data_IF_372316670198
#
_entry.id   IF_372316670198
#
_cell.length_a   1.000
_cell.length_b   1.000
_cell.length_c   1.000
_cell.angle_alpha   90.00
_cell.angle_beta   90.00
_cell.angle_gamma   90.00
#
_symmetry.space_group_name_H-M   'P 1'
#
loop_
_entity.id
_entity.type
_entity.pdbx_description
1 polymer ?
#
# COMPACT_ATOMS: atom_id res chain seq x y z
N UNK A 1 25.67 2.04 7.07
CA UNK A 1 24.39 1.48 8.55
C UNK A 1 23.01 1.86 8.73
N UNK A 2 22.84 1.18 8.36
CA UNK A 2 21.65 2.11 8.47
C UNK A 2 20.69 2.09 10.45
N UNK A 3 19.98 3.36 10.21
CA UNK A 3 19.80 3.21 12.03
C UNK A 3 18.19 2.36 12.72
N UNK A 4 17.71 1.47 11.66
CA UNK A 4 16.65 0.75 11.74
C UNK A 4 16.52 0.53 13.11
N UNK A 5 17.78 -0.52 13.33
CA UNK A 5 18.15 -1.44 14.44
C UNK A 5 18.08 -0.47 15.88
N UNK A 6 19.03 0.42 15.36
CA UNK A 6 18.97 1.71 17.01
C UNK A 6 17.51 2.33 16.98
N UNK A 7 16.57 2.69 16.28
CA UNK A 7 15.47 3.16 16.64
C UNK A 7 14.59 1.87 16.94
N UNK A 8 15.14 1.05 16.52
CA UNK A 8 13.69 -0.47 17.25
C UNK A 8 14.71 -0.16 18.69
N UNK A 9 15.78 -0.35 19.19
CA UNK A 9 16.15 -0.67 20.22
C UNK A 9 15.70 0.77 21.41
N UNK A 10 16.28 2.03 21.08
CA UNK A 10 15.79 3.08 21.79
C UNK A 10 14.01 3.34 21.58
N UNK A 11 13.45 3.12 20.86
CA UNK A 11 11.90 2.67 21.33
C UNK A 11 11.80 1.51 22.54
N UNK A 12 12.35 0.33 22.11
CA UNK A 12 12.52 -0.70 23.33
C UNK A 12 12.68 0.23 24.78
N UNK A 13 13.70 0.84 25.20
CA UNK A 13 14.20 1.25 26.01
C UNK A 13 13.09 2.35 26.49
N UNK A 14 12.57 3.48 26.15
CA UNK A 14 11.40 4.32 26.27
C UNK A 14 10.64 3.14 26.64
N UNK A 15 10.01 2.16 26.16
CA UNK A 15 8.71 1.58 26.95
C UNK A 15 9.48 0.91 28.05
N UNK A 16 10.63 0.32 27.97
CA UNK A 16 10.98 -0.25 29.13
C UNK A 16 11.05 1.30 30.40
N UNK A 17 11.64 1.94 30.24
CA UNK A 17 11.54 3.09 30.75
C UNK A 17 10.19 3.82 31.73
N UNK A 18 8.79 3.65 30.87
CA UNK A 18 7.59 3.46 30.72
C UNK A 18 6.91 2.63 31.68
N UNK A 19 8.03 1.31 32.60
CA UNK A 19 7.39 0.39 32.95
C UNK A 19 6.00 -0.04 31.91
N UNK A 20 6.82 -0.33 30.70
CA UNK A 20 6.42 -1.29 29.62
C UNK A 20 5.01 -0.75 29.13
N UNK A 21 4.75 0.96 28.93
CA UNK A 21 3.92 1.70 28.89
C UNK A 21 2.23 1.28 28.74
N UNK A 22 2.60 0.12 29.69
CA UNK A 22 0.97 -0.55 29.88
C UNK A 22 -0.42 0.08 29.03
N UNK A 23 -0.39 1.37 29.95
CA UNK A 23 -1.83 2.28 29.36
C UNK A 23 -1.92 2.74 27.85
N UNK A 24 -0.28 2.77 27.09
CA UNK A 24 -0.29 2.68 25.57
C UNK A 24 -0.35 1.69 25.39
N UNK A 25 -0.25 0.41 25.73
CA UNK A 25 -0.02 -0.99 24.40
C UNK A 25 -2.00 -1.41 24.99
N UNK A 26 -2.79 -1.17 26.01
CA UNK A 26 -3.74 -1.10 26.05
C UNK A 26 -4.72 -0.70 24.98
N UNK A 27 -4.16 0.70 25.26
CA UNK A 27 -4.83 1.90 23.70
C UNK A 27 -4.86 1.24 22.61
N UNK A 28 -3.61 0.79 22.32
CA UNK A 28 -3.09 0.30 20.80
C UNK A 28 -4.18 -0.78 20.48
N UNK A 29 -4.38 -1.44 21.47
CA UNK A 29 -4.82 -3.07 21.34
C UNK A 29 -6.05 -2.61 21.22
N UNK A 30 -7.00 -2.15 21.97
CA UNK A 30 -8.26 -1.05 22.15
C UNK A 30 -8.54 -0.74 20.87
N UNK A 31 -7.51 0.25 19.95
CA UNK A 31 -7.70 0.77 18.48
C UNK A 31 -7.55 -0.33 17.63
N UNK A 32 -7.24 -1.37 17.23
CA UNK A 32 -6.73 -2.31 16.53
C UNK A 32 -8.16 -2.96 16.61
N UNK A 33 -8.81 -3.39 18.00
CA UNK A 33 -10.32 -4.10 18.00
C UNK A 33 -11.15 -3.26 17.43
N UNK A 34 -11.07 -2.07 17.79
CA UNK A 34 -11.79 -1.31 17.40
C UNK A 34 -12.33 -0.82 15.96
N UNK A 35 -11.13 -1.20 15.12
CA UNK A 35 -11.16 -0.94 13.66
C UNK A 35 -11.72 -1.69 12.45
N UNK A 36 -11.67 -0.96 11.41
CA UNK A 36 -12.15 -1.86 10.04
C UNK A 36 -10.61 -2.96 9.59
N UNK A 37 -9.65 -3.33 10.09
CA UNK A 37 -8.83 -3.87 9.73
C UNK A 37 -9.12 -5.39 9.52
N UNK A 38 -9.74 -5.77 9.32
CA UNK A 38 -10.31 -7.23 9.17
C UNK A 38 -9.57 -8.00 8.12
N UNK A 39 -9.28 -9.17 8.45
CA UNK A 39 -8.72 -10.03 7.23
C UNK A 39 -9.20 -11.66 7.65
N UNK A 40 -10.01 -11.84 6.84
CA UNK A 40 -11.10 -13.31 6.84
C UNK A 40 -11.89 -12.94 8.07
N UNK A 41 -12.77 -12.77 8.63
CA UNK A 41 -13.73 -12.07 9.86
C UNK A 41 -12.85 -12.10 10.88
N UNK A 42 -11.59 -11.56 10.74
CA UNK A 42 -10.17 -11.46 12.40
C UNK A 42 -9.63 -10.10 12.11
N UNK A 43 -9.82 -9.75 13.06
CA UNK A 43 -9.43 -8.17 13.73
C UNK A 43 -7.84 -8.86 13.59
N UNK A 44 -6.89 -8.07 12.76
CA UNK A 44 -5.58 -8.27 12.54
C UNK A 44 -5.23 -8.06 13.66
N UNK A 45 -3.66 -9.17 14.06
CA UNK A 45 -3.37 -9.29 14.97
C UNK A 45 -2.07 -8.50 14.70
N UNK A 46 -1.69 -7.19 16.24
CA UNK A 46 -0.50 -6.42 16.04
C UNK A 46 0.81 -6.99 16.81
N UNK A 47 1.99 -6.01 16.83
CA UNK A 47 2.65 -6.03 17.88
C UNK A 47 3.13 -4.11 18.20
N UNK A 48 2.79 -4.39 19.36
CA UNK A 48 2.93 -2.85 20.35
C UNK A 48 4.53 -2.17 19.98
N UNK A 49 5.59 -2.72 18.94
CA UNK A 49 6.82 -2.51 18.51
C UNK A 49 6.77 -2.07 16.77
N UNK A 50 6.28 -0.65 16.45
CA UNK A 50 6.50 -0.38 15.53
C UNK A 50 8.02 -0.77 14.21
N UNK A 51 7.81 -0.88 13.37
CA UNK A 51 8.90 -1.21 12.78
C UNK A 51 9.17 0.60 11.97
N UNK A 52 10.86 0.66 12.58
CA UNK A 52 11.21 2.46 12.06
C UNK A 52 12.03 1.86 10.77
N UNK A 53 12.18 3.07 10.02
CA UNK A 53 12.99 2.68 8.76
C UNK A 53 13.39 4.32 8.25
N UNK A 54 15.37 4.20 8.89
CA UNK A 54 15.84 5.58 8.39
C UNK A 54 15.42 6.14 6.91
N UNK A 55 16.35 7.19 7.10
CA UNK A 55 16.00 7.91 5.39
C UNK A 55 16.61 6.41 4.37
N UNK A 56 17.78 6.28 4.68
CA UNK A 56 18.61 5.28 3.96
C UNK A 56 18.26 4.53 2.75
N UNK A 57 17.49 3.62 4.40
CA UNK A 57 16.12 2.41 4.13
C UNK A 57 14.91 2.90 3.16
N UNK A 58 14.44 3.90 3.18
CA UNK A 58 13.17 4.70 2.81
C UNK A 58 13.79 4.59 0.81
N UNK A 59 14.99 5.40 0.92
CA UNK A 59 15.50 5.84 -0.53
C UNK A 59 15.99 4.01 -1.61
N UNK A 60 16.39 3.50 -0.90
CA UNK A 60 16.30 2.22 -1.18
C UNK A 60 14.97 1.52 -1.21
N UNK A 61 14.32 1.74 -0.73
CA UNK A 61 12.78 1.07 -1.03
C UNK A 61 12.25 1.68 -2.32
N UNK A 62 12.25 2.89 -2.49
CA UNK A 62 11.65 4.31 -3.04
C UNK A 62 12.86 4.05 -4.34
N UNK A 63 13.88 3.54 -4.52
CA UNK A 63 14.57 2.82 -5.88
C UNK A 63 14.36 1.57 -6.27
N UNK A 64 14.23 0.57 -5.36
CA UNK A 64 13.53 -0.47 -5.61
C UNK A 64 12.28 -0.44 -6.32
N UNK A 65 11.42 0.17 -5.98
CA UNK A 65 10.00 0.46 -6.80
C UNK A 65 10.11 1.01 -7.84
N UNK A 66 10.12 2.25 -7.47
CA UNK A 66 10.91 2.97 -8.97
C UNK A 66 11.30 2.18 -10.35
N UNK A 67 12.85 1.62 -9.62
CA UNK A 67 13.17 0.80 -11.13
C UNK A 67 12.32 -0.23 -11.11
N UNK A 68 11.91 -1.19 -10.52
CA UNK A 68 10.88 -2.36 -10.77
C UNK A 68 10.43 -1.78 -11.88
N UNK A 69 8.97 -0.69 -11.10
CA UNK A 69 7.86 -0.39 -12.49
C UNK A 69 8.41 -0.24 -13.72
N UNK A 70 9.32 0.01 -13.45
CA UNK A 70 9.96 0.86 -15.09
C UNK A 70 10.48 -0.27 -15.62
N UNK A 71 10.85 -1.46 -15.03
CA UNK A 71 11.19 -2.90 -15.96
C UNK A 71 9.90 -3.41 -16.17
N UNK A 72 9.10 -3.39 -15.57
CA UNK A 72 7.34 -4.27 -15.41
C UNK A 72 6.92 -3.45 -16.50
N UNK A 73 6.60 -2.05 -16.71
CA UNK A 73 6.07 -1.48 -18.07
C UNK A 73 6.62 -1.64 -19.18
N UNK A 74 8.08 -1.78 -19.25
CA UNK A 74 8.76 -2.38 -20.63
C UNK A 74 8.54 -3.87 -21.05
N UNK A 75 8.53 -4.40 -20.09
CA UNK A 75 7.84 -5.47 -19.96
C UNK A 75 6.49 -5.69 -20.86
N UNK A 76 5.19 -4.73 -19.99
CA UNK A 76 3.91 -4.89 -20.64
C UNK A 76 4.19 -4.01 -22.13
N UNK A 77 4.99 -3.13 -22.48
CA UNK A 77 5.05 -2.11 -23.57
C UNK A 77 5.57 -3.42 -24.73
N UNK A 78 6.86 -4.56 -24.41
CA UNK A 78 7.27 -5.18 -24.96
C UNK A 78 6.17 -6.28 -25.72
N UNK A 79 5.03 -6.74 -24.68
CA UNK A 79 4.19 -7.66 -24.78
C UNK A 79 2.95 -7.08 -25.91
N UNK A 80 2.66 -5.65 -25.77
CA UNK A 80 2.07 -5.14 -26.69
C UNK A 80 2.55 -5.60 -27.80
N UNK A 81 3.87 -4.52 -27.96
CA UNK A 81 4.46 -4.24 -29.24
C UNK A 81 4.71 -6.09 -30.49
N UNK A 82 4.94 -6.31 -29.83
CA UNK A 82 5.87 -7.93 -30.43
C UNK A 82 4.86 -9.18 -29.99
N UNK A 83 4.11 -9.61 -31.53
CA UNK A 83 3.73 -10.42 -31.58
C UNK A 83 4.41 -11.82 -30.87
N UNK A 84 5.79 -12.05 -31.50
CA UNK A 84 6.60 -13.75 -31.17
C UNK A 84 7.06 -12.95 -29.48
N UNK A 85 7.38 -11.96 -28.92
CA UNK A 85 7.18 -12.29 -27.49
C UNK A 85 6.34 -12.33 -26.90
N UNK A 86 5.03 -11.92 -27.17
CA UNK A 86 3.95 -12.72 -26.82
C UNK A 86 3.87 -14.02 -26.31
N UNK A 87 3.84 -14.78 -27.09
CA UNK A 87 4.44 -16.58 -27.25
C UNK A 87 5.03 -17.05 -25.92
N UNK A 88 5.71 -16.17 -25.69
CA UNK A 88 6.38 -16.65 -24.31
C UNK A 88 5.48 -16.78 -23.03
N UNK A 89 4.61 -16.14 -23.43
CA UNK A 89 3.03 -16.26 -22.03
C UNK A 89 2.04 -17.03 -22.80
N UNK A 90 1.93 -18.34 -21.58
CA UNK A 90 0.86 -19.08 -21.84
C UNK A 90 -0.53 -18.95 -21.65
N UNK A 91 -0.58 -17.51 -21.80
CA UNK A 91 -1.88 -17.11 -21.81
C UNK A 91 -3.30 -17.99 -22.54
N UNK A 92 -4.54 -18.03 -21.99
CA UNK A 92 -5.77 -18.46 -23.05
C UNK A 92 -6.04 -17.25 -24.16
N UNK A 93 -6.28 -17.76 -25.14
CA UNK A 93 -5.76 -17.16 -26.57
C UNK A 93 -7.05 -16.00 -25.80
N UNK A 94 -8.07 -15.73 -25.46
CA UNK A 94 -9.05 -15.11 -25.23
C UNK A 94 -8.90 -14.02 -24.25
N UNK A 95 -8.26 -14.55 -23.28
CA UNK A 95 -7.36 -13.38 -22.69
C UNK A 95 -6.13 -12.93 -23.51
N UNK A 96 -5.48 -12.72 -24.08
CA UNK A 96 -4.67 -12.97 -25.07
C UNK A 96 -5.35 -11.51 -26.17
N UNK A 97 -6.14 -12.18 -26.41
CA UNK A 97 -6.86 -10.77 -27.23
C UNK A 97 -7.61 -9.87 -26.62
N UNK A 98 -8.28 -10.01 -24.82
CA UNK A 98 -8.35 -8.98 -23.61
C UNK A 98 -7.31 -7.79 -23.76
N UNK A 99 -5.88 -8.94 -23.35
CA UNK A 99 -5.18 -7.61 -23.13
C UNK A 99 -4.55 -6.74 -24.41
N UNK A 100 -4.99 -7.06 -25.67
CA UNK A 100 -4.56 -6.15 -26.90
C UNK A 100 -5.74 -4.62 -26.92
N UNK A 101 -6.78 -5.05 -25.93
CA UNK A 101 -7.68 -3.28 -26.28
C UNK A 101 -7.04 -2.39 -26.03
N UNK A 102 -7.23 -1.74 -26.66
CA UNK A 102 -6.80 -0.12 -26.33
C UNK A 102 -7.23 0.20 -24.72
N UNK A 103 -6.92 0.56 -23.52
CA UNK A 103 -7.17 0.96 -22.38
C UNK A 103 -7.55 2.54 -22.67
N UNK A 104 -7.03 3.33 -23.43
CA UNK A 104 -7.59 4.51 -23.93
C UNK A 104 -6.80 5.53 -22.81
N UNK A 105 -5.88 5.22 -21.78
CA UNK A 105 -4.67 5.98 -20.98
C UNK A 105 -3.44 5.55 -21.12
N UNK A 106 -1.95 6.15 -20.99
CA UNK A 106 -0.99 6.25 -21.28
C UNK A 106 -0.41 5.32 -20.03
N UNK A 107 -1.07 5.59 -19.24
CA UNK A 107 -0.12 4.44 -17.97
C UNK A 107 -0.48 2.43 -18.27
N UNK A 108 0.66 1.88 -18.11
CA UNK A 108 0.56 0.32 -18.06
C UNK A 108 0.38 0.07 -17.30
N UNK A 109 0.79 0.07 -16.01
CA UNK A 109 0.48 -0.35 -14.52
C UNK A 109 0.08 0.43 -13.51
N UNK A 110 -1.37 1.22 -13.25
CA UNK A 110 -1.43 1.98 -12.58
C UNK A 110 -1.59 1.76 -11.09
N UNK A 111 -1.38 0.73 -10.54
CA UNK A 111 -0.99 0.12 -9.06
C UNK A 111 -0.38 -0.91 -9.38
N UNK A 112 0.65 -1.12 -8.05
CA UNK A 112 1.04 -2.76 -7.71
C UNK A 112 1.70 -2.44 -6.12
N UNK A 113 2.05 -3.50 -5.63
CA UNK A 113 2.56 -3.67 -4.38
C UNK A 113 3.62 -4.87 -4.79
N UNK A 114 4.60 -4.50 -4.18
CA UNK A 114 5.71 -5.38 -4.40
C UNK A 114 6.15 -5.68 -3.33
N UNK A 115 6.48 -7.24 -2.79
CA UNK A 115 6.56 -7.79 -1.61
C UNK A 115 7.93 -8.30 -1.78
N UNK A 116 8.58 -7.59 -0.61
CA UNK A 116 10.28 -7.77 -0.80
C UNK A 116 10.56 -8.62 0.28
N UNK A 117 11.81 -9.31 0.78
CA UNK A 117 12.26 -9.27 2.19
C UNK A 117 13.74 -8.78 1.79
N UNK A 118 14.09 -7.81 2.81
CA UNK A 118 15.42 -6.50 2.61
C UNK A 118 16.00 -7.06 4.16
N UNK A 119 17.71 -7.09 3.66
CA UNK A 119 18.59 -7.04 4.18
C UNK A 119 18.84 -5.86 4.91
N UNK A 120 19.00 -5.63 5.56
CA UNK A 120 18.70 -4.01 6.59
C UNK A 120 20.40 -3.54 6.62
N UNK A 121 21.31 -4.31 6.42
CA UNK A 121 22.84 -4.35 6.60
C UNK A 121 23.36 -3.49 5.07
N UNK A 122 22.57 -4.58 4.27
CA UNK A 122 23.03 -4.28 2.65
C UNK A 122 22.25 -3.37 1.86
N UNK A 123 20.90 -3.15 2.65
CA UNK A 123 20.10 -2.61 1.90
C UNK A 123 19.60 -3.67 0.74
N UNK A 124 19.96 -4.78 0.46
CA UNK A 124 20.11 -5.87 -0.53
C UNK A 124 18.08 -6.23 -0.59
N UNK A 125 17.18 -6.35 -1.47
CA UNK A 125 15.87 -6.64 -1.57
C UNK A 125 15.68 -7.95 -2.23
N UNK A 126 15.59 -9.00 -1.80
CA UNK A 126 14.81 -10.48 -2.45
C UNK A 126 13.73 -10.33 -2.70
N UNK A 127 13.43 -10.53 -4.21
CA UNK A 127 11.67 -10.77 -4.11
C UNK A 127 10.73 -11.71 -4.05
N UNK A 128 9.55 -11.39 -3.48
CA UNK A 128 8.67 -12.68 -2.80
C UNK A 128 7.88 -12.18 -4.26
N UNK A 129 6.96 -11.19 -4.33
CA UNK A 129 5.93 -11.41 -5.70
C UNK A 129 5.83 -10.11 -6.08
N UNK A 130 5.31 -9.63 -7.09
CA UNK A 130 4.93 -8.39 -7.56
C UNK A 130 2.56 -8.38 -7.87
N UNK A 131 2.15 -7.79 -7.01
CA UNK A 131 0.89 -7.84 -6.79
C UNK A 131 0.32 -6.49 -8.00
N UNK A 132 -0.19 -6.83 -8.85
CA UNK A 132 -0.47 -5.74 -9.51
C UNK A 132 -2.28 -5.79 -10.53
N UNK A 133 -2.74 -6.69 -9.39
CA UNK A 133 -4.19 -6.87 -9.36
C UNK A 133 -4.72 -7.08 -8.34
N UNK A 134 -5.45 -6.11 -7.63
CA UNK A 134 -6.27 -5.84 -6.57
C UNK A 134 -5.77 -5.72 -5.11
N UNK A 135 -4.18 -5.04 -5.10
CA UNK A 135 -3.46 -4.97 -3.90
C UNK A 135 -4.29 -4.67 -2.48
N UNK A 136 -3.95 -4.94 -2.04
CA UNK A 136 -4.79 -5.10 0.17
C UNK A 136 -3.49 -4.57 1.04
N UNK A 137 -4.00 -4.27 1.97
CA UNK A 137 -2.91 -4.05 3.06
C UNK A 137 -3.11 -2.95 3.78
N UNK A 138 -3.73 -1.74 3.26
CA UNK A 138 -3.39 0.00 3.44
C UNK A 138 -4.23 0.38 4.99
N UNK A 139 -5.18 -0.19 4.68
CA UNK A 139 -5.92 -0.63 6.53
C UNK A 139 -5.01 -0.58 7.44
N UNK A 140 -4.53 -1.95 7.30
CA UNK A 140 -3.61 -2.93 7.86
C UNK A 140 -2.08 -1.49 8.51
N UNK A 141 -1.65 -0.76 7.21
CA UNK A 141 -0.27 -0.55 7.47
C UNK A 141 -1.16 0.98 8.46
N UNK A 142 -2.16 1.58 7.90
CA UNK A 142 -2.55 2.59 8.58
C UNK A 142 -3.53 2.67 9.92
N UNK A 143 -4.11 1.11 10.03
CA UNK A 143 -4.45 1.17 11.78
C UNK A 143 -3.24 0.86 12.14
N UNK A 144 -2.46 0.23 12.27
CA UNK A 144 -1.35 0.11 12.89
C UNK A 144 -0.38 1.41 13.52
N UNK A 145 -0.48 2.31 12.40
CA UNK A 145 0.68 3.81 12.25
C UNK A 145 -0.56 4.51 13.39
N UNK A 146 -2.02 4.64 13.44
CA UNK A 146 -2.82 4.80 14.19
C UNK A 146 -3.03 4.77 15.38
N UNK A 147 -2.39 3.37 15.48
CA UNK A 147 -2.41 2.86 17.49
C UNK A 147 -1.67 3.03 18.15
N UNK A 148 -0.45 3.40 17.41
CA UNK A 148 0.89 4.28 18.07
C UNK A 148 0.80 5.90 18.42
N UNK A 149 0.15 6.66 17.25
CA UNK A 149 0.40 7.89 17.48
C UNK A 149 -0.31 8.89 18.77
N UNK A 150 -1.03 7.47 19.65
CA UNK A 150 -1.73 8.48 20.54
C UNK A 150 -0.78 8.11 21.87
N UNK A 151 0.26 7.24 21.88
CA UNK A 151 1.22 6.38 23.02
C UNK A 151 1.95 7.26 23.36
N UNK A 152 2.40 6.89 25.04
CA UNK A 152 3.55 7.93 25.53
C UNK A 152 4.65 7.53 25.16
N UNK A 153 5.14 6.38 24.41
CA UNK A 153 5.69 6.00 24.50
C UNK A 153 6.69 6.42 22.49
N UNK A 154 5.68 6.71 21.94
CA UNK A 154 6.15 7.43 20.69
C UNK A 154 5.84 8.46 20.38
N UNK A 155 4.99 9.13 21.36
CA UNK A 155 5.36 10.90 22.10
C UNK A 155 6.50 10.72 22.70
N UNK A 156 7.78 10.36 23.19
CA UNK A 156 9.22 10.51 23.80
C UNK A 156 9.73 9.70 22.59
N UNK A 157 9.48 9.17 21.82
CA UNK A 157 10.54 8.98 20.52
C UNK A 157 10.29 9.79 19.43
N UNK A 158 9.19 10.68 18.96
CA UNK A 158 8.73 11.58 18.50
C UNK A 158 9.53 13.17 18.82
N UNK A 159 9.87 13.26 20.04
CA UNK A 159 10.72 14.69 20.90
C UNK A 159 11.95 14.40 20.43
N UNK A 160 12.79 13.26 19.38
CA UNK A 160 13.96 13.05 19.12
C UNK A 160 14.35 13.10 17.58
N UNK A 161 13.05 12.46 17.12
CA UNK A 161 12.95 11.98 15.70
C UNK A 161 11.22 12.40 14.90
N UNK A 162 11.47 13.25 13.42
CA UNK A 162 10.97 13.19 12.78
C UNK A 162 10.38 11.64 12.29
N UNK A 163 8.82 11.54 12.29
CA UNK A 163 8.71 10.25 12.10
C UNK A 163 7.06 10.05 11.97
N UNK A 164 7.11 9.97 10.48
CA UNK A 164 6.19 9.86 9.68
C UNK A 164 5.68 8.63 8.87
N UNK A 165 3.94 8.74 8.93
CA UNK A 165 4.01 7.35 8.14
C UNK A 165 4.12 7.49 6.70
N UNK A 166 3.53 6.79 5.88
CA UNK A 166 3.20 6.70 4.93
C UNK A 166 1.70 6.93 4.43
N UNK A 167 1.41 7.99 3.65
CA UNK A 167 0.20 7.89 2.92
C UNK A 167 -0.45 6.95 2.08
N UNK A 168 -1.10 5.98 2.18
CA UNK A 168 -1.23 5.27 1.26
C UNK A 168 -2.71 5.62 0.26
N UNK A 169 -3.94 5.84 0.97
CA UNK A 169 -4.75 6.14 0.32
C UNK A 169 -5.24 7.36 -0.66
N UNK A 170 -4.58 8.23 0.32
CA UNK A 170 -5.22 9.99 -0.51
C UNK A 170 -3.77 10.06 -1.74
N UNK A 171 -2.70 9.58 -1.74
CA UNK A 171 -2.28 9.36 -2.84
C UNK A 171 -2.42 8.35 -4.09
N UNK A 172 -3.33 7.55 -3.72
CA UNK A 172 -3.13 6.64 -4.62
C UNK A 172 -4.45 7.26 -5.44
N UNK A 173 -5.36 7.81 -4.66
CA UNK A 173 -6.60 8.33 -5.20
C UNK A 173 -5.98 9.65 -5.99
N UNK A 174 -5.46 10.23 -5.70
CA UNK A 174 -4.77 11.00 -6.17
C UNK A 174 -4.20 10.96 -8.05
N UNK A 175 -3.27 9.60 -7.81
CA UNK A 175 -2.54 9.29 -8.97
C UNK A 175 -4.07 8.42 -9.15
N UNK A 176 -4.51 7.74 -9.59
CA UNK A 176 -6.01 7.45 -10.06
C UNK A 176 -7.02 8.48 -10.89
N UNK A 177 -7.28 9.27 -10.24
CA UNK A 177 -7.63 10.54 -10.86
C UNK A 177 -7.23 11.39 -12.00
N UNK A 178 -5.55 11.05 -12.02
CA UNK A 178 -4.37 11.93 -12.37
C UNK A 178 -4.67 10.42 -13.87
N UNK A 179 -4.27 9.84 -13.71
CA UNK A 179 -4.55 8.63 -14.67
C UNK A 179 -5.60 8.92 -15.57
N UNK A 180 -6.55 9.04 -14.93
CA UNK A 180 -8.28 9.56 -15.18
C UNK A 180 -8.52 10.70 -16.14
N UNK A 181 -7.05 11.49 -15.62
CA UNK A 181 -7.44 13.20 -16.20
C UNK A 181 -6.98 13.00 -17.89
N UNK A 182 -5.64 12.06 -18.05
CA UNK A 182 -5.81 11.40 -19.56
C UNK A 182 -6.44 10.43 -20.19
N UNK A 183 -7.64 9.88 -19.68
CA UNK A 183 -8.32 8.93 -20.29
C UNK A 183 -8.80 9.57 -21.98
N UNK A 184 -8.90 9.18 -22.79
CA UNK A 184 -9.92 9.78 -23.79
C UNK A 184 -10.86 9.99 -23.62
N UNK A 185 -11.75 9.25 -23.15
CA UNK A 185 -12.82 9.65 -22.85
C UNK A 185 -13.46 9.59 -21.72
N UNK A 186 -12.51 10.37 -21.15
CA UNK A 186 -13.27 11.20 -19.82
C UNK A 186 -14.74 12.30 -19.41
N UNK A 187 -15.29 11.93 -18.75
CA UNK A 187 -16.06 12.98 -18.44
C UNK A 187 -16.18 14.02 -17.04
N UNK A 188 -16.89 15.17 -17.53
CA UNK A 188 -16.59 15.80 -16.57
C UNK A 188 -16.58 15.52 -14.79
N UNK A 189 -17.86 14.92 -14.82
CA UNK A 189 -17.64 13.95 -13.10
C UNK A 189 -18.16 12.77 -13.35
N UNK A 190 -17.10 11.68 -13.14
CA UNK A 190 -17.13 10.47 -13.39
C UNK A 190 -17.06 9.81 -12.04
N UNK A 191 -17.95 8.76 -12.25
CA UNK A 191 -18.75 7.78 -10.97
C UNK A 191 -17.23 6.77 -10.53
N UNK A 192 -16.62 6.57 -9.42
CA UNK A 192 -15.63 5.49 -9.60
C UNK A 192 -16.73 4.25 -8.97
N UNK A 193 -16.31 3.39 -8.95
CA UNK A 193 -16.86 1.98 -9.02
C UNK A 193 -15.87 1.12 -8.67
N UNK A 194 -15.66 1.05 -6.87
CA UNK A 194 -15.11 0.04 -6.53
C UNK A 194 -15.91 -1.65 -6.62
N UNK A 195 -15.61 -2.93 -7.21
CA UNK A 195 -15.77 -4.04 -8.22
C UNK A 195 -15.45 -4.99 -7.25
N UNK A 196 -15.60 -5.84 -6.49
CA UNK A 196 -14.89 -7.55 -6.28
C UNK A 196 -16.41 -8.34 -6.19
N UNK A 197 -15.85 -9.33 -5.63
CA UNK A 197 -16.84 -10.52 -5.18
C UNK A 197 -17.22 -10.22 -3.50
N UNK A 198 -18.06 -9.80 -3.30
CA UNK A 198 -18.47 -8.98 -1.76
C UNK A 198 -18.13 -9.43 -0.82
N UNK A 199 -17.94 -11.38 -1.08
CA UNK A 199 -17.79 -12.11 0.28
C UNK A 199 -16.52 -12.11 -0.14
N UNK A 200 -15.44 -11.99 -0.74
CA UNK A 200 -14.13 -11.55 -0.46
C UNK A 200 -13.39 -10.69 -0.19
N UNK A 201 -14.26 -9.63 -0.43
CA UNK A 201 -13.72 -8.14 -0.89
C UNK A 201 -13.45 -7.79 0.45
N UNK A 202 -12.54 -6.90 0.96
CA UNK A 202 -11.45 -6.09 1.66
C UNK A 202 -12.43 -4.70 1.78
N UNK A 203 -13.76 -5.07 2.63
CA UNK A 203 -14.87 -3.60 2.80
C UNK A 203 -14.28 -2.77 3.37
N UNK A 204 -13.30 -2.86 4.38
CA UNK A 204 -12.95 -1.71 5.34
C UNK A 204 -11.87 -0.85 4.49
N UNK A 205 -11.58 -1.16 3.06
CA UNK A 205 -10.50 -0.52 2.65
C UNK A 205 -11.12 0.00 1.56
N UNK A 206 -12.13 -0.83 0.65
CA UNK A 206 -13.69 -0.36 -0.22
C UNK A 206 -13.79 0.99 0.33
N UNK A 207 -14.27 0.93 1.52
CA UNK A 207 -15.12 1.88 2.35
C UNK A 207 -14.23 3.27 2.43
N UNK A 208 -12.85 3.20 2.55
CA UNK A 208 -12.21 3.97 2.94
C UNK A 208 -11.30 4.55 1.83
N UNK A 209 -11.51 3.80 0.69
CA UNK A 209 -11.19 4.85 -0.68
C UNK A 209 -12.13 5.73 -1.26
N UNK A 210 -14.02 5.30 -1.10
CA UNK A 210 -15.27 5.74 -0.63
C UNK A 210 -14.85 6.83 -0.45
N UNK A 211 -14.84 6.86 0.58
CA UNK A 211 -14.60 8.34 1.33
C UNK A 211 -13.06 9.54 0.96
N UNK A 212 -12.06 8.46 0.57
CA UNK A 212 -10.91 9.63 -0.21
C UNK A 212 -11.42 10.24 -1.39
N UNK A 213 -12.58 9.41 -2.31
CA UNK A 213 -12.69 9.76 -3.51
C UNK A 213 -13.74 10.95 -3.20
N UNK A 214 -14.50 11.02 -2.37
CA UNK A 214 -15.21 11.77 -2.24
C UNK A 214 -14.77 13.18 -1.29
N UNK A 215 -13.54 13.14 -0.71
CA UNK A 215 -13.30 14.28 -0.34
C UNK A 215 -12.26 15.08 -2.10
N UNK A 216 -11.91 13.98 -2.57
CA UNK A 216 -11.56 14.70 -4.06
C UNK A 216 -12.73 15.13 -5.00
N UNK A 217 -14.05 15.22 -4.31
CA UNK A 217 -15.19 15.77 -5.13
C UNK A 217 -15.82 14.31 -5.88
N UNK A 218 -15.49 14.11 -6.21
CA UNK A 218 -16.01 12.32 -7.26
C UNK A 218 -16.52 11.31 -6.19
N UNK A 219 -17.77 10.80 -7.01
CA UNK A 219 -18.70 9.76 -6.43
C UNK A 219 -18.07 8.41 -6.24
N UNK A 220 -18.12 7.94 -5.26
CA UNK A 220 -17.40 6.61 -5.42
C UNK A 220 -18.17 5.86 -4.75
N UNK A 221 -18.55 4.62 -4.96
CA UNK A 221 -19.52 3.29 -4.47
C UNK A 221 -18.91 2.03 -4.92
N UNK A 222 -19.22 0.79 -3.72
CA UNK A 222 -19.43 -0.55 -3.96
C UNK A 222 -20.06 -1.42 -4.77
N UNK A 223 -19.50 -2.57 -5.58
CA UNK A 223 -20.38 -2.97 -6.15
C UNK A 223 -20.14 -4.65 -6.11
N UNK A 224 -21.27 -5.28 -6.75
CA UNK A 224 -20.72 -6.74 -6.49
C UNK A 224 -20.65 -7.43 -7.92
N UNK A 225 -20.13 -8.18 -8.52
CA UNK A 225 -18.88 -8.82 -9.96
C UNK A 225 -20.25 -9.92 -10.17
#
# INVERSE_FOLDING_TARGET
MTKNAEYTEEYLQIVRDLDGDAPGRRAARAFVENSNAVLFDKIVTSTYVPRFYDQATYEAFKYTAETTHGILCKVIQHYLDDPEYRKIFDYDPRIAELILIPRGYPDYLPIMRMDVFTNEDTLECGFIEFNSDGTSGMTEDRTMNGSFAGSRAMREFKRRHDVRPSDLFDTLVEDLLDIYSRYEKRVENPHWAMVDYLEMATMGEFHEYCRCFAEHGVECRVYDA
#
